data_IF_060212276837
#
_entry.id   IF_060212276837
#
_cell.length_a   1.000
_cell.length_b   1.000
_cell.length_c   1.000
_cell.angle_alpha   90.00
_cell.angle_beta   90.00
_cell.angle_gamma   90.00
#
_symmetry.space_group_name_H-M   'P 1'
#
loop_
_entity.id
_entity.type
_entity.pdbx_description
1 polymer ?
#
# COMPACT_ATOMS: atom_id res chain seq x y z
N UNK A 1 -32.70 7.69 11.75
CA UNK A 1 -31.98 6.50 11.62
C UNK A 1 -31.87 6.19 9.87
N UNK A 2 -32.82 5.72 9.16
CA UNK A 2 -32.78 5.70 8.01
C UNK A 2 -32.05 7.17 6.77
N UNK A 3 -32.48 8.21 7.58
CA UNK A 3 -31.63 9.40 6.74
C UNK A 3 -30.82 9.97 6.75
N UNK A 4 -30.04 9.57 8.09
CA UNK A 4 -28.68 9.47 8.43
C UNK A 4 -27.69 8.35 7.40
N UNK A 5 -28.02 7.21 7.28
CA UNK A 5 -27.86 6.37 6.60
C UNK A 5 -27.55 6.59 5.07
N UNK A 6 -29.05 7.22 4.66
CA UNK A 6 -29.11 7.16 3.05
C UNK A 6 -28.33 8.34 2.43
N UNK A 7 -27.95 9.80 3.65
CA UNK A 7 -27.09 10.59 3.74
C UNK A 7 -25.41 10.72 4.00
N UNK A 8 -25.66 9.68 4.73
CA UNK A 8 -24.24 9.20 5.37
C UNK A 8 -23.47 8.30 4.38
N UNK A 9 -24.04 7.56 3.62
CA UNK A 9 -23.17 6.40 2.46
C UNK A 9 -22.62 7.79 1.66
N UNK A 10 -23.42 8.51 0.71
CA UNK A 10 -22.94 9.37 0.00
C UNK A 10 -21.52 10.01 0.30
N UNK A 11 -22.08 10.88 0.99
CA UNK A 11 -20.97 11.85 2.38
C UNK A 11 -19.82 10.63 2.53
N UNK A 12 -19.51 9.94 3.05
CA UNK A 12 -18.42 8.77 3.45
C UNK A 12 -17.85 8.52 2.34
N UNK A 13 -18.68 8.33 1.09
CA UNK A 13 -18.01 8.20 -0.45
C UNK A 13 -17.22 8.96 -0.98
N UNK A 14 -17.95 10.19 -0.69
CA UNK A 14 -17.68 11.23 -1.31
C UNK A 14 -15.73 11.94 -0.30
N UNK A 15 -16.22 11.53 0.76
CA UNK A 15 -14.85 11.77 1.58
C UNK A 15 -13.34 10.91 1.32
N UNK A 16 -14.14 9.82 1.75
CA UNK A 16 -13.32 8.36 1.14
C UNK A 16 -12.43 8.65 -0.12
N UNK A 17 -13.31 9.52 -0.96
CA UNK A 17 -12.48 9.79 -2.59
C UNK A 17 -11.77 10.97 -2.67
N UNK A 18 -11.86 12.21 -1.80
CA UNK A 18 -11.62 13.40 -1.40
C UNK A 18 -10.28 13.18 -1.52
N UNK A 19 -9.34 12.61 -0.89
CA UNK A 19 -7.78 12.41 -0.95
C UNK A 19 -7.22 12.32 -2.49
N UNK A 20 -8.23 11.85 -3.38
CA UNK A 20 -7.85 11.33 -4.75
C UNK A 20 -6.68 10.48 -4.40
N UNK A 21 -6.74 9.53 -3.55
CA UNK A 21 -5.66 8.15 -3.52
C UNK A 21 -6.84 7.19 -3.01
N UNK A 22 -7.25 6.23 -4.03
CA UNK A 22 -8.12 5.41 -3.85
C UNK A 22 -7.30 3.82 -3.19
N UNK A 23 -6.77 4.30 -1.73
CA UNK A 23 -6.36 3.03 -0.78
C UNK A 23 -8.18 2.70 -0.14
N UNK A 24 -7.68 0.59 -0.61
CA UNK A 24 -9.01 0.11 -0.05
C UNK A 24 -9.28 0.75 1.25
N UNK A 25 -8.24 0.61 2.48
CA UNK A 25 -8.49 1.17 3.59
C UNK A 25 -9.81 1.59 3.98
N UNK A 26 -9.57 2.90 3.34
CA UNK A 26 -10.51 4.26 2.96
C UNK A 26 -11.97 4.16 3.22
N UNK A 27 -12.09 2.60 2.32
CA UNK A 27 -13.52 2.28 1.96
C UNK A 27 -14.42 1.50 3.52
N UNK A 28 -13.54 1.22 4.56
CA UNK A 28 -13.93 -0.25 5.41
C UNK A 28 -14.79 0.73 6.14
N UNK A 29 -14.88 2.34 6.54
CA UNK A 29 -16.05 2.69 7.22
C UNK A 29 -17.85 2.73 6.23
N UNK A 30 -17.36 1.91 5.29
CA UNK A 30 -18.81 2.11 4.14
C UNK A 30 -19.30 0.35 4.75
N UNK A 31 -18.61 -0.18 5.63
CA UNK A 31 -18.85 -1.34 5.55
C UNK A 31 -20.16 -1.54 6.36
N UNK A 32 -20.39 -0.51 7.30
CA UNK A 32 -21.59 -0.13 8.62
C UNK A 32 -23.00 0.10 7.82
N UNK A 33 -22.81 1.47 6.68
CA UNK A 33 -23.70 1.81 6.13
C UNK A 33 -24.57 0.52 5.04
N UNK A 34 -23.30 0.05 4.51
CA UNK A 34 -23.90 -1.04 3.41
C UNK A 34 -24.73 -2.50 4.25
N UNK A 35 -23.85 -2.23 5.77
CA UNK A 35 -24.63 -3.72 6.08
C UNK A 35 -26.03 -3.41 6.96
N UNK A 36 -25.96 -2.02 7.38
CA UNK A 36 -27.73 -1.43 7.83
C UNK A 36 -28.32 -1.38 6.90
N UNK A 37 -28.33 -0.68 5.23
CA UNK A 37 -29.24 -0.54 4.62
C UNK A 37 -29.02 -1.44 3.85
N UNK A 38 -28.58 -2.51 3.68
CA UNK A 38 -28.69 -4.40 3.13
C UNK A 38 -29.71 -5.27 3.99
N UNK A 39 -29.59 -4.92 5.25
CA UNK A 39 -30.60 -5.27 6.18
C UNK A 39 -31.92 -4.91 6.45
N UNK A 40 -32.18 -3.98 6.51
CA UNK A 40 -33.42 -2.81 6.08
C UNK A 40 -33.78 -3.45 4.43
N UNK A 41 -33.36 -3.17 3.39
CA UNK A 41 -33.73 -3.36 2.51
C UNK A 41 -34.15 -4.93 2.16
N UNK A 42 -33.31 -6.44 2.84
CA UNK A 42 -34.00 -7.17 3.37
C UNK A 42 -35.44 -7.36 3.49
N UNK A 43 -35.14 -6.90 5.30
CA UNK A 43 -36.41 -6.81 5.33
C UNK A 43 -37.74 -6.21 5.06
N UNK A 44 -37.67 -5.18 4.11
CA UNK A 44 -38.23 -4.84 3.74
C UNK A 44 -38.91 -4.88 2.66
N UNK A 45 -38.23 -5.67 1.34
CA UNK A 45 -38.82 -6.95 0.53
C UNK A 45 -39.78 -7.94 1.11
N UNK A 46 -38.54 -8.48 2.25
CA UNK A 46 -39.56 -9.93 2.25
C UNK A 46 -41.05 -9.38 3.18
N UNK A 47 -40.85 -8.88 4.11
CA UNK A 47 -42.47 -8.16 4.51
C UNK A 47 -43.32 -7.88 3.02
N UNK A 48 -42.76 -6.99 2.38
CA UNK A 48 -43.64 -6.92 1.06
C UNK A 48 -44.57 -7.58 0.77
N UNK A 49 -43.35 -8.69 -0.26
CA UNK A 49 -43.89 -9.42 -1.05
C UNK A 49 -43.56 -10.86 -1.15
N UNK A 50 -43.19 -11.51 0.57
CA UNK A 50 -43.20 -12.76 1.02
C UNK A 50 -43.88 -12.60 2.30
N UNK A 51 -44.90 -12.11 3.06
CA UNK A 51 -45.18 -11.88 4.58
C UNK A 51 -45.40 -13.11 5.07
N UNK A 52 -45.67 -14.66 4.10
CA UNK A 52 -45.82 -15.87 4.42
C UNK A 52 -44.42 -16.27 5.13
N UNK A 53 -42.94 -15.83 4.60
CA UNK A 53 -41.88 -16.10 4.81
C UNK A 53 -41.49 -15.51 6.34
N UNK A 54 -42.25 -14.44 7.34
CA UNK A 54 -42.54 -13.99 8.19
C UNK A 54 -41.41 -15.10 9.31
N UNK A 55 -41.72 -16.42 9.20
CA UNK A 55 -41.36 -17.03 10.21
C UNK A 55 -40.18 -17.68 9.85
N UNK A 56 -39.25 -17.25 8.70
CA UNK A 56 -38.22 -18.09 8.08
C UNK A 56 -37.18 -16.67 7.63
N UNK A 57 -37.69 -15.52 8.01
CA UNK A 57 -36.98 -14.43 7.96
C UNK A 57 -35.04 -14.57 8.18
N UNK A 58 -35.05 -14.95 9.47
CA UNK A 58 -33.86 -15.38 10.08
C UNK A 58 -32.90 -16.58 9.60
N UNK A 59 -33.74 -17.93 9.01
CA UNK A 59 -32.98 -18.63 8.35
C UNK A 59 -32.54 -17.79 6.61
N UNK A 60 -33.46 -17.14 5.87
CA UNK A 60 -33.28 -16.42 4.56
C UNK A 60 -31.76 -15.45 4.65
N UNK A 61 -32.19 -14.51 6.35
CA UNK A 61 -30.95 -14.16 6.62
C UNK A 61 -29.55 -14.77 6.64
N UNK A 62 -29.62 -16.08 7.13
CA UNK A 62 -28.41 -16.93 7.67
C UNK A 62 -27.59 -17.16 6.30
N UNK A 63 -29.00 -17.84 5.13
CA UNK A 63 -28.56 -18.88 3.84
C UNK A 63 -28.29 -17.64 2.95
N UNK A 64 -28.17 -16.33 3.10
CA UNK A 64 -28.04 -14.85 1.77
C UNK A 64 -26.83 -14.68 2.60
N UNK A 65 -25.90 -14.39 3.93
CA UNK A 65 -24.96 -14.44 4.55
C UNK A 65 -24.02 -15.61 4.24
N UNK A 66 -24.26 -16.66 4.44
CA UNK A 66 -23.86 -17.84 3.53
C UNK A 66 -23.44 -18.00 2.32
N UNK A 67 -24.41 -17.59 1.30
CA UNK A 67 -24.32 -17.49 0.01
C UNK A 67 -22.74 -16.73 -0.22
N UNK A 68 -23.49 -15.42 0.47
CA UNK A 68 -22.56 -14.35 -0.11
C UNK A 68 -21.23 -14.28 0.47
N UNK A 69 -20.75 -15.25 1.15
CA UNK A 69 -19.50 -15.51 1.77
C UNK A 69 -19.32 -16.58 1.37
N UNK A 70 -20.19 -18.10 0.54
CA UNK A 70 -19.51 -18.91 -0.64
C UNK A 70 -18.68 -18.20 -1.77
N UNK A 71 -19.52 -17.17 -2.29
CA UNK A 71 -19.39 -16.12 -3.57
C UNK A 71 -17.88 -15.63 -3.52
N UNK A 72 -17.44 -15.23 -1.96
CA UNK A 72 -16.25 -14.40 -1.93
C UNK A 72 -15.00 -15.63 -1.55
N UNK A 73 -15.35 -17.06 -2.36
CA UNK A 73 -14.48 -17.97 -1.54
C UNK A 73 -13.06 -17.21 -1.96
N UNK A 74 -12.90 -16.54 -3.40
CA UNK A 74 -11.40 -15.96 -3.32
C UNK A 74 -10.98 -15.18 -2.97
N UNK A 75 -11.83 -13.87 -2.01
CA UNK A 75 -11.12 -13.31 -1.02
C UNK A 75 -10.68 -13.99 0.45
N UNK A 76 -11.41 -15.14 0.45
CA UNK A 76 -11.04 -16.15 1.55
C UNK A 76 -9.89 -16.69 1.31
N UNK A 77 -9.65 -17.05 -0.05
CA UNK A 77 -8.20 -17.50 -0.24
C UNK A 77 -7.19 -16.75 0.53
N UNK A 78 -7.18 -15.22 0.45
CA UNK A 78 -6.25 -14.15 1.00
C UNK A 78 -6.39 -14.10 2.07
N UNK A 79 -7.56 -14.45 2.99
CA UNK A 79 -7.44 -14.56 4.32
C UNK A 79 -6.59 -15.99 4.95
N UNK A 80 -6.81 -17.07 4.15
CA UNK A 80 -6.59 -18.54 4.91
C UNK A 80 -5.51 -18.01 5.32
N UNK A 81 -4.26 -17.76 5.34
CA UNK A 81 -2.89 -17.54 5.48
C UNK A 81 -2.76 -16.87 6.94
N UNK A 82 -3.87 -15.20 6.81
CA UNK A 82 -4.13 -14.76 7.94
C UNK A 82 -4.54 -14.98 9.06
N UNK A 83 -5.58 -16.36 8.90
CA UNK A 83 -6.19 -17.09 9.71
C UNK A 83 -5.14 -18.16 10.30
N UNK A 84 -4.87 -19.01 9.34
CA UNK A 84 -3.65 -19.68 10.02
C UNK A 84 -2.65 -19.28 10.90
N UNK A 85 -2.68 -18.02 10.50
CA UNK A 85 -1.01 -17.40 11.33
C UNK A 85 -1.92 -16.72 12.65
N UNK A 86 -3.31 -16.29 12.89
CA UNK A 86 -3.56 -16.44 14.11
C UNK A 86 -3.79 -17.42 14.88
N UNK A 87 -4.22 -18.63 14.26
CA UNK A 87 -4.86 -20.12 14.87
C UNK A 87 -3.19 -20.28 15.16
N UNK A 88 -2.08 -20.45 14.95
CA UNK A 88 -0.67 -20.70 14.99
C UNK A 88 0.25 -20.19 16.34
N UNK A 89 -0.61 -18.40 16.65
CA UNK A 89 0.30 -17.67 17.54
C UNK A 89 1.02 -16.92 16.67
N UNK A 90 1.05 -17.23 15.61
CA UNK A 90 2.11 -16.01 14.49
C UNK A 90 1.59 -14.80 14.24
N UNK A 91 1.18 -13.94 15.42
CA UNK A 91 0.34 -12.79 14.82
C UNK A 91 1.14 -11.90 13.90
N UNK A 92 2.68 -12.26 14.05
CA UNK A 92 3.41 -11.21 12.98
C UNK A 92 3.47 -11.85 11.37
N UNK A 93 2.88 -10.48 10.62
CA UNK A 93 2.59 -10.54 9.41
C UNK A 93 4.21 -10.27 8.88
N UNK A 94 5.10 -10.99 8.58
CA UNK A 94 5.94 -10.58 7.38
C UNK A 94 5.70 -10.82 5.93
N UNK A 95 6.15 -9.25 5.87
CA UNK A 95 6.32 -9.23 4.25
C UNK A 95 6.94 -9.93 3.54
N UNK A 96 6.95 -10.70 2.04
CA UNK A 96 7.52 -11.61 1.72
C UNK A 96 8.69 -10.83 1.40
N UNK A 97 8.89 -9.25 1.07
CA UNK A 97 9.94 -8.56 0.69
C UNK A 97 10.78 -8.41 2.39
N UNK A 98 10.43 -8.37 3.35
CA UNK A 98 10.94 -8.32 4.11
C UNK A 98 11.80 -9.64 4.91
N UNK A 99 11.00 -10.57 4.09
CA UNK A 99 11.88 -12.13 4.63
C UNK A 99 13.48 -12.32 3.77
N UNK A 100 12.95 -11.47 1.94
CA UNK A 100 14.08 -11.45 1.61
C UNK A 100 15.41 -11.03 1.94
N UNK A 101 14.71 -9.59 2.38
CA UNK A 101 15.73 -8.36 2.87
C UNK A 101 17.21 -9.37 3.54
N UNK A 102 16.25 -10.02 5.04
CA UNK A 102 16.92 -10.73 6.14
C UNK A 102 17.38 -12.02 5.22
N UNK A 103 17.24 -12.70 4.34
CA UNK A 103 17.74 -13.65 3.85
C UNK A 103 18.83 -13.34 3.13
N UNK A 104 19.38 -12.26 2.86
CA UNK A 104 20.30 -11.42 1.79
C UNK A 104 20.80 -10.42 1.99
N UNK A 105 21.05 -10.05 3.21
CA UNK A 105 21.71 -8.88 3.85
C UNK A 105 22.34 -9.43 5.06
N UNK A 106 23.24 -8.65 5.72
CA UNK A 106 23.50 -8.39 7.02
C UNK A 106 22.82 -7.96 8.10
N UNK A 107 22.68 -8.10 9.15
CA UNK A 107 22.20 -7.09 10.33
C UNK A 107 22.39 -5.81 10.24
N UNK A 108 23.46 -5.24 10.09
CA UNK A 108 24.44 -4.15 9.66
C UNK A 108 24.12 -2.97 8.57
N UNK A 109 23.55 -4.65 7.53
CA UNK A 109 23.49 -3.49 5.90
C UNK A 109 22.43 -2.82 6.34
N UNK A 110 22.29 -1.53 5.41
CA UNK A 110 21.21 -0.33 4.93
C UNK A 110 20.82 -1.19 4.17
N UNK A 111 19.38 -0.45 3.84
CA UNK A 111 18.30 -0.82 2.96
C UNK A 111 17.36 0.41 2.38
N UNK A 112 17.45 0.69 1.50
CA UNK A 112 16.46 1.62 1.16
C UNK A 112 15.14 1.20 0.60
N UNK A 113 13.89 1.44 0.87
CA UNK A 113 12.71 0.95 0.37
C UNK A 113 12.03 2.42 -0.72
N UNK A 114 12.28 2.61 -1.95
CA UNK A 114 12.06 3.47 -2.57
C UNK A 114 10.38 3.25 -3.09
N UNK A 115 9.40 4.14 -2.55
CA UNK A 115 7.73 3.83 -2.49
C UNK A 115 7.33 4.54 -1.47
N UNK A 116 7.75 4.75 -0.53
CA UNK A 116 7.53 5.42 0.97
C UNK A 116 6.52 4.22 1.93
N UNK A 117 7.20 2.87 2.09
CA UNK A 117 6.87 1.48 3.02
C UNK A 117 8.24 1.16 3.72
N UNK A 118 8.26 2.07 4.96
CA UNK A 118 8.82 1.88 5.89
C UNK A 118 8.89 1.10 6.37
N UNK A 119 7.44 0.48 7.11
CA UNK A 119 7.40 -1.01 7.79
C UNK A 119 7.84 -2.13 7.37
N UNK A 120 8.36 -2.33 6.02
CA UNK A 120 9.51 -2.94 5.28
C UNK A 120 10.81 -3.29 6.04
N UNK A 121 11.27 -2.00 6.03
CA UNK A 121 12.30 -1.56 6.97
C UNK A 121 12.27 -2.51 8.61
N UNK A 122 11.30 -2.11 9.11
CA UNK A 122 10.98 -2.21 10.19
C UNK A 122 11.11 -3.93 10.51
N UNK A 123 10.12 -4.15 9.49
CA UNK A 123 9.78 -6.14 9.55
C UNK A 123 10.72 -6.76 9.08
N UNK A 124 11.99 -6.07 8.23
CA UNK A 124 13.29 -6.78 8.25
C UNK A 124 14.21 -6.61 9.24
N UNK A 125 13.87 -5.60 10.11
CA UNK A 125 15.09 -5.60 10.97
C UNK A 125 16.48 -4.79 10.45
N UNK A 126 16.00 -3.65 9.30
CA UNK A 126 16.98 -3.07 8.44
C UNK A 126 16.95 -1.68 8.41
N UNK A 127 18.20 -0.73 9.09
CA UNK A 127 18.35 0.64 9.27
C UNK A 127 18.23 1.24 7.62
N UNK A 128 17.27 2.24 7.35
CA UNK A 128 17.47 3.02 6.48
C UNK A 128 18.68 3.73 6.44
N UNK A 129 19.01 3.86 5.28
CA UNK A 129 20.61 4.91 4.58
C UNK A 129 20.18 6.54 4.95
N UNK A 130 18.79 6.95 5.34
CA UNK A 130 18.50 7.69 4.87
C UNK A 130 17.31 8.46 6.30
N UNK A 131 17.18 9.67 6.80
CA UNK A 131 16.39 10.00 7.47
C UNK A 131 15.11 10.69 6.86
N UNK A 132 15.13 11.23 5.87
CA UNK A 132 14.03 11.33 5.09
C UNK A 132 12.64 10.69 4.28
N UNK A 133 12.45 9.78 4.52
CA UNK A 133 11.76 8.34 4.09
C UNK A 133 10.38 9.38 2.76
N UNK A 134 9.86 10.15 2.83
CA UNK A 134 8.78 10.35 1.63
C UNK A 134 9.56 10.83 0.03
N UNK A 135 10.91 10.52 0.45
CA UNK A 135 11.89 10.88 -1.01
C UNK A 135 11.19 10.36 -2.18
N UNK A 136 10.61 10.13 -3.58
CA UNK A 136 11.33 12.04 -3.93
C UNK A 136 10.09 13.23 -3.79
N UNK A 137 9.03 12.49 -2.79
CA UNK A 137 7.67 13.24 -2.68
C UNK A 137 8.20 14.52 -2.03
N UNK A 138 8.56 15.77 -2.08
CA UNK A 138 8.84 17.26 -1.19
C UNK A 138 7.58 18.13 -0.93
N UNK A 139 6.40 17.92 -1.57
CA UNK A 139 4.99 18.53 -1.82
C UNK A 139 5.00 19.78 -1.28
N UNK A 140 6.10 20.60 -1.39
CA UNK A 140 5.75 22.07 -1.51
C UNK A 140 7.41 22.31 -1.89
N UNK A 141 7.52 23.47 -2.95
CA UNK A 141 9.18 23.88 -3.50
C UNK A 141 9.71 25.12 -2.31
N UNK A 142 10.53 24.43 -1.21
CA UNK A 142 10.98 25.47 -0.60
C UNK A 142 12.48 24.99 0.31
N UNK A 143 13.06 26.37 0.58
CA UNK A 143 14.14 25.54 1.31
C UNK A 143 15.09 24.50 1.88
N UNK A 144 13.63 24.51 2.51
CA UNK A 144 13.32 23.54 3.92
C UNK A 144 13.69 21.87 3.26
N UNK A 145 12.57 22.07 2.34
CA UNK A 145 12.11 21.07 1.34
C UNK A 145 13.36 20.23 0.40
N UNK A 146 13.92 21.77 -0.12
CA UNK A 146 15.17 21.33 -1.02
C UNK A 146 16.80 20.84 0.30
N UNK A 147 16.73 21.19 1.35
CA UNK A 147 17.64 20.94 2.20
C UNK A 147 17.58 19.01 2.33
N UNK A 148 16.42 19.19 2.83
CA UNK A 148 15.66 17.65 2.85
C UNK A 148 16.22 16.44 1.63
N UNK A 149 15.58 17.45 0.31
CA UNK A 149 16.64 16.23 -0.60
C UNK A 149 17.92 16.24 -1.05
N UNK A 150 18.86 17.42 -0.48
CA UNK A 150 19.69 16.82 -0.52
C UNK A 150 20.55 16.63 0.69
N UNK A 151 19.94 16.60 2.02
CA UNK A 151 20.20 15.10 2.92
C UNK A 151 20.03 14.20 2.63
N UNK A 152 19.15 13.39 1.70
CA UNK A 152 18.34 12.12 1.36
C UNK A 152 19.54 11.95 -0.08
N UNK A 153 19.85 12.71 -0.83
CA UNK A 153 20.85 12.60 -1.81
C UNK A 153 22.31 12.29 -1.00
N UNK A 154 22.71 13.53 -0.01
CA UNK A 154 23.84 13.09 0.60
C UNK A 154 24.36 11.81 1.30
N UNK A 155 23.63 11.47 2.20
CA UNK A 155 23.04 10.58 3.04
C UNK A 155 22.95 9.15 2.17
N UNK A 156 22.69 8.92 1.02
CA UNK A 156 22.24 7.11 0.14
C UNK A 156 23.81 7.63 -0.58
N UNK A 157 24.64 8.31 -0.75
CA UNK A 157 26.15 8.51 -1.62
C UNK A 157 26.85 8.27 -0.55
N UNK A 158 26.99 8.99 0.58
CA UNK A 158 27.57 8.23 1.68
C UNK A 158 27.67 7.53 2.67
N UNK A 159 26.60 6.77 2.51
CA UNK A 159 26.48 5.37 3.10
C UNK A 159 25.30 4.92 2.26
N UNK A 160 26.04 4.35 1.19
CA UNK A 160 25.23 3.37 0.17
C UNK A 160 24.40 2.37 0.47
N UNK A 161 23.29 1.73 0.44
CA UNK A 161 22.50 0.44 0.85
C UNK A 161 22.85 -0.37 0.35
N UNK A 162 22.74 -1.62 0.97
CA UNK A 162 23.19 -2.84 0.37
C UNK A 162 22.55 -2.98 -0.77
N UNK A 163 20.71 -3.15 -0.26
CA UNK A 163 19.64 -3.41 -1.18
C UNK A 163 19.14 -1.99 -1.66
N UNK A 164 18.57 -1.49 -2.32
CA UNK A 164 17.64 -0.57 -3.18
C UNK A 164 15.96 -1.61 -3.40
N UNK A 165 14.53 -1.19 -2.33
CA UNK A 165 13.94 -2.27 -2.90
C UNK A 165 12.57 -1.28 -3.57
N UNK A 166 12.31 -1.36 -5.01
CA UNK A 166 11.74 -0.30 -5.49
C UNK A 166 9.97 -0.86 -5.09
N UNK A 167 9.78 -0.41 -4.54
CA UNK A 167 8.16 -0.76 -4.24
C UNK A 167 7.12 0.24 -3.91
N UNK A 168 6.85 1.05 -5.27
CA UNK A 168 5.83 1.98 -5.28
C UNK A 168 4.09 1.26 -5.68
N UNK A 169 3.56 1.49 -4.43
CA UNK A 169 1.94 1.39 -4.35
C UNK A 169 1.01 1.85 -5.53
N UNK A 170 -0.10 1.06 -6.41
CA UNK A 170 -0.11 1.39 -7.72
C UNK A 170 -1.04 2.59 -7.13
N UNK A 171 -1.57 3.27 -6.37
CA UNK A 171 -2.32 4.73 -6.15
C UNK A 171 -1.18 5.93 -6.34
N UNK A 172 0.52 5.36 -5.84
CA UNK A 172 1.19 6.24 -6.06
C UNK A 172 2.16 6.10 -7.15
N UNK A 173 1.85 4.70 -7.85
CA UNK A 173 2.85 5.16 -9.57
C UNK A 173 2.89 6.43 -10.52
N UNK A 174 1.49 7.12 -10.07
CA UNK A 174 1.63 8.39 -11.04
C UNK A 174 1.98 9.50 -10.49
N UNK A 175 3.51 8.88 -9.43
CA UNK A 175 3.62 10.82 -8.15
C UNK A 175 4.95 10.13 -8.20
N UNK A 176 5.15 8.73 -8.18
CA UNK A 176 7.12 8.83 -7.32
C UNK A 176 7.05 7.83 -8.94
N UNK A 177 8.10 8.68 -9.48
CA UNK A 177 9.31 8.02 -10.55
C UNK A 177 9.87 6.54 -10.27
N UNK A 178 9.20 5.95 -11.19
CA UNK A 178 9.94 4.30 -10.88
C UNK A 178 11.35 4.67 -10.73
N UNK A 179 11.92 3.61 -10.50
CA UNK A 179 13.77 3.28 -10.24
C UNK A 179 13.80 2.59 -11.83
N UNK A 180 12.91 1.54 -12.34
CA UNK A 180 13.49 1.12 -13.79
C UNK A 180 13.10 2.19 -14.39
N UNK A 181 14.03 2.50 -15.64
CA UNK A 181 14.04 3.61 -16.74
C UNK A 181 12.93 2.99 -17.79
N UNK A 182 12.69 2.21 -18.13
CA UNK A 182 12.01 1.48 -19.23
C UNK A 182 10.19 1.82 -18.54
N UNK A 183 10.35 1.57 -17.18
CA UNK A 183 9.20 1.73 -16.87
C UNK A 183 8.65 3.44 -16.42
N UNK A 184 9.65 4.28 -16.04
CA UNK A 184 9.58 5.69 -15.63
C UNK A 184 9.52 6.25 -16.91
N UNK A 185 10.12 5.86 -18.23
CA UNK A 185 9.92 6.74 -19.61
C UNK A 185 8.07 6.39 -20.18
N UNK A 186 7.89 5.32 -19.78
CA UNK A 186 6.00 5.18 -19.79
C UNK A 186 5.28 5.55 -18.60
N UNK A 187 5.75 6.02 -17.43
CA UNK A 187 5.34 6.62 -16.21
C UNK A 187 4.50 8.04 -16.61
N UNK A 188 2.92 8.07 -16.79
CA UNK A 188 2.72 9.52 -17.18
C UNK A 188 2.39 10.07 -15.91
N UNK A 189 3.86 10.78 -14.94
CA UNK A 189 3.41 11.20 -13.83
C UNK A 189 3.04 12.82 -13.91
N UNK A 190 1.89 13.04 -13.07
CA UNK A 190 1.04 14.26 -12.69
C UNK A 190 1.84 14.88 -12.30
N UNK A 191 3.36 15.86 -12.88
CA UNK A 191 3.59 16.71 -12.63
C UNK A 191 2.79 17.90 -12.07
N UNK A 192 1.51 18.42 -12.76
CA UNK A 192 1.26 19.49 -12.00
C UNK A 192 0.71 19.32 -10.99
N UNK A 193 0.85 18.18 -9.83
CA UNK A 193 0.02 18.37 -9.05
C UNK A 193 0.79 17.28 -7.97
N UNK A 194 2.07 17.03 -8.46
CA UNK A 194 3.36 16.92 -7.56
C UNK A 194 4.65 17.85 -7.93
N UNK A 195 5.22 17.69 -6.57
CA UNK A 195 6.26 18.66 -6.42
C UNK A 195 7.34 17.30 -5.81
N UNK A 196 8.34 17.21 -6.99
CA UNK A 196 9.62 16.19 -6.93
C UNK A 196 10.22 17.20 -6.03
N UNK A 197 11.76 16.02 -5.12
CA UNK A 197 12.72 16.54 -5.54
C UNK A 197 13.71 17.12 -5.85
N UNK A 198 14.26 18.39 -5.81
CA UNK A 198 14.95 19.03 -7.26
C UNK A 198 16.03 18.00 -7.28
N UNK A 199 16.80 17.12 -6.52
CA UNK A 199 18.23 16.59 -7.14
C UNK A 199 17.40 15.38 -7.40
N UNK A 200 16.04 14.98 -8.02
CA UNK A 200 15.66 13.80 -8.23
C UNK A 200 16.70 12.95 -9.43
N UNK A 201 17.19 13.50 -10.87
CA UNK A 201 17.66 13.11 -11.21
C UNK A 201 19.32 12.83 -10.90
N UNK A 202 19.64 13.97 -10.00
CA UNK A 202 21.33 13.01 -9.43
C UNK A 202 21.00 11.94 -9.42
N UNK A 203 19.95 11.87 -8.23
CA UNK A 203 19.63 10.60 -7.22
C UNK A 203 19.31 9.08 -7.99
N UNK A 204 18.75 9.20 -9.06
CA UNK A 204 18.18 8.58 -9.90
C UNK A 204 19.52 7.71 -10.84
N UNK A 205 20.44 9.40 -11.24
CA UNK A 205 21.70 8.72 -11.94
C UNK A 205 22.64 7.82 -11.03
N UNK A 206 22.95 8.26 -9.84
CA UNK A 206 23.20 7.45 -8.70
C UNK A 206 22.89 5.84 -8.30
N UNK A 207 21.92 6.10 -8.57
CA UNK A 207 21.36 4.54 -8.02
C UNK A 207 21.67 3.65 -9.62
N UNK A 208 21.26 4.39 -10.84
CA UNK A 208 21.45 3.16 -12.02
C UNK A 208 23.04 3.27 -12.38
N UNK A 209 23.32 3.81 -11.84
CA UNK A 209 25.20 3.78 -12.50
C UNK A 209 25.68 2.90 -11.09
N UNK A 210 25.57 2.78 -9.82
CA UNK A 210 25.86 2.32 -8.82
C UNK A 210 25.04 0.80 -8.55
N UNK A 211 23.40 0.60 -8.43
CA UNK A 211 23.00 -0.72 -8.25
C UNK A 211 23.07 -1.30 -9.69
N UNK A 212 22.44 -2.65 -9.68
CA UNK A 212 21.30 -3.67 -10.69
C UNK A 212 20.25 -4.11 -9.80
N UNK A 213 19.55 -4.71 -10.91
CA UNK A 213 18.04 -5.23 -10.59
C UNK A 213 18.57 -6.65 -10.53
N UNK A 214 18.51 -6.98 -8.96
CA UNK A 214 18.31 -8.41 -8.75
C UNK A 214 17.71 -9.37 -9.05
N UNK A 215 16.21 -9.29 -8.20
CA UNK A 215 14.97 -9.65 -8.59
C UNK A 215 14.28 -8.90 -8.47
N UNK A 216 12.90 -10.45 -8.46
CA UNK A 216 11.61 -9.19 -8.28
C UNK A 216 10.30 -10.03 -7.24
N UNK A 217 10.15 -9.19 -6.11
CA UNK A 217 9.47 -10.17 -4.91
C UNK A 217 8.57 -9.63 -4.70
N UNK A 218 6.95 -10.45 -4.84
CA UNK A 218 5.77 -9.70 -4.48
C UNK A 218 5.59 -8.69 -5.57
N UNK A 219 6.20 -8.63 -6.67
CA UNK A 219 5.88 -6.98 -7.30
C UNK A 219 6.64 -5.76 -7.08
N UNK A 220 7.72 -6.37 -6.01
CA UNK A 220 8.80 -5.30 -6.00
C UNK A 220 10.36 -5.25 -6.43
N UNK A 221 10.90 -4.74 -6.83
CA UNK A 221 11.76 -5.13 -7.95
C UNK A 221 13.32 -4.60 -6.86
N UNK A 222 14.05 -5.49 -6.80
CA UNK A 222 15.16 -5.71 -5.64
C UNK A 222 16.12 -5.12 -6.46
N UNK A 223 16.94 -4.32 -6.05
CA UNK A 223 18.37 -3.44 -7.02
C UNK A 223 19.68 -3.69 -5.79
N UNK A 224 20.61 -4.53 -6.25
CA UNK A 224 22.04 -4.75 -5.41
C UNK A 224 23.05 -3.81 -5.74
N UNK A 225 23.55 -3.22 -4.85
CA UNK A 225 24.84 -2.57 -4.88
C UNK A 225 25.82 -3.27 -5.75
N UNK A 226 26.42 -2.61 -7.11
CA UNK A 226 27.48 -3.42 -7.56
C UNK A 226 28.33 -3.35 -6.37
N UNK A 227 29.34 -4.97 -7.11
CA UNK A 227 30.78 -5.07 -5.80
C UNK A 227 31.92 -4.13 -5.99
N UNK A 228 31.92 -3.20 -7.44
CA UNK A 228 32.81 -2.87 -7.74
C UNK A 228 32.94 -1.07 -6.83
N UNK A 229 32.09 -0.93 -6.21
CA UNK A 229 31.87 0.28 -5.32
C UNK A 229 32.30 0.01 -3.77
N UNK A 230 33.74 0.81 -3.63
CA UNK A 230 34.17 0.64 -2.01
C UNK A 230 33.52 0.81 -1.00
#
# INVERSE_FOLDING_TARGET
MLVILLLGLPIELLLSMLSGRNYLHYFIGWSTYLGVLGAFAVFYLLGRFMPRFENYTTLLLLSAILLALIFKLDVWKGYGTALQNISSGQVEYVDPVAIYIRENTSEQDKVLVWGFRPVINFVSGREAPVSFLPYPLVHVDTPLTNAWAEQFHSQLVSEPPQLIVNYIEPADRKRIPDLDEDVRREQKIKRKSVVLASNLDETLLFIEENYVKKDTVNGADIYQLRPDIP
#
